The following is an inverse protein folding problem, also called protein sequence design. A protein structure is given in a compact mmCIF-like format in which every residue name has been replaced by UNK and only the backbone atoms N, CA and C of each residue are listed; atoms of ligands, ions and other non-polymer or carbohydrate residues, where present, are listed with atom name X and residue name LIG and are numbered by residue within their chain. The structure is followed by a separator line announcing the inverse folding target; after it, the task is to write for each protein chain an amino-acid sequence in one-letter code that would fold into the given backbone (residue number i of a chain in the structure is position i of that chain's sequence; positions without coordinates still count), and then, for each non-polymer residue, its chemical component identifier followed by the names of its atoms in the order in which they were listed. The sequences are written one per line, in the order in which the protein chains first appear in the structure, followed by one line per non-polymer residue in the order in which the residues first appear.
data_IF_961214383757
#
_entry.id   IF_961214383757
#
_cell.length_a   1.000
_cell.length_b   1.000
_cell.length_c   1.000
_cell.angle_alpha   90.00
_cell.angle_beta   90.00
_cell.angle_gamma   90.00
#
_symmetry.space_group_name_H-M   'P 1'
#
loop_
_entity.id
_entity.type
_entity.pdbx_description
1 polymer ?
#
# COMPACT_ATOMS: atom_id res chain seq x y z
N UNK A 1 -3.54 -14.12 3.08
CA UNK A 1 -2.25 -14.70 3.61
C UNK A 1 -2.74 -14.58 5.40
N UNK A 2 -4.30 -14.49 6.24
CA UNK A 2 -4.18 -15.03 7.26
C UNK A 2 -4.00 -16.53 7.37
N UNK A 3 -3.09 -17.06 8.24
CA UNK A 3 -2.85 -18.38 8.52
C UNK A 3 -4.13 -19.39 8.14
N UNK A 4 -4.96 -18.95 8.97
CA UNK A 4 -6.23 -19.98 8.74
C UNK A 4 -6.86 -20.27 7.46
N UNK A 5 -6.58 -19.25 6.14
CA UNK A 5 -7.36 -19.37 4.79
C UNK A 5 -6.22 -19.88 4.21
N UNK A 6 -5.00 -18.86 4.20
CA UNK A 6 -3.40 -19.19 3.28
C UNK A 6 -3.85 -19.92 1.61
N UNK A 7 -4.60 -18.48 1.39
CA UNK A 7 -4.72 -18.91 -0.37
C UNK A 7 -3.98 -18.08 -1.16
N UNK A 8 -3.55 -17.25 -0.82
CA UNK A 8 -2.51 -16.45 -1.19
C UNK A 8 -1.20 -15.66 -0.16
N UNK A 9 0.09 -16.36 -0.65
CA UNK A 9 1.38 -15.48 0.01
C UNK A 9 1.96 -14.42 -0.56
N UNK A 10 2.55 -13.42 -0.06
CA UNK A 10 3.53 -12.37 -0.44
C UNK A 10 4.60 -13.16 -0.58
N UNK A 11 5.68 -13.13 -1.87
CA UNK A 11 6.65 -14.22 -2.08
C UNK A 11 8.17 -13.48 -1.24
N UNK A 12 8.70 -15.58 -1.00
CA UNK A 12 9.31 -15.06 0.86
C UNK A 12 10.41 -15.15 0.16
N UNK A 13 11.65 -14.29 -0.03
CA UNK A 13 12.99 -14.64 -0.63
C UNK A 13 13.77 -15.75 0.20
N UNK A 14 14.88 -16.51 -0.32
CA UNK A 14 15.71 -17.22 0.09
C UNK A 14 16.16 -15.82 1.13
N UNK A 15 16.57 -16.48 2.51
CA UNK A 15 17.51 -15.85 3.44
C UNK A 15 16.79 -14.55 4.14
N UNK A 16 15.23 -14.55 3.48
CA UNK A 16 14.41 -13.21 4.20
C UNK A 16 14.37 -13.99 5.58
N UNK A 17 13.89 -13.01 6.68
CA UNK A 17 13.68 -13.08 7.49
C UNK A 17 11.81 -12.15 8.00
N UNK A 18 11.13 -13.05 8.41
CA UNK A 18 9.58 -12.49 8.42
C UNK A 18 9.59 -11.86 9.96
N UNK A 19 10.45 -12.59 10.81
CA UNK A 19 10.55 -11.81 12.44
C UNK A 19 11.65 -11.77 12.91
N UNK A 20 12.26 -10.73 13.97
CA UNK A 20 13.69 -11.05 15.05
C UNK A 20 13.23 -12.86 15.48
N UNK A 21 12.22 -13.24 16.25
CA UNK A 21 12.45 -13.90 17.07
C UNK A 21 11.45 -15.46 16.32
N UNK A 22 10.96 -14.84 15.59
CA UNK A 22 9.92 -16.20 15.05
C UNK A 22 9.99 -16.85 13.32
N UNK A 23 10.73 -17.79 12.98
CA UNK A 23 11.53 -18.02 11.69
C UNK A 23 10.34 -18.61 11.00
N UNK A 24 9.32 -19.00 11.44
CA UNK A 24 8.56 -19.76 10.89
C UNK A 24 7.41 -18.67 10.10
N UNK A 25 7.74 -17.20 11.20
CA UNK A 25 6.88 -16.01 10.45
C UNK A 25 6.53 -15.79 9.03
N UNK A 26 5.66 -15.73 7.98
CA UNK A 26 5.63 -14.73 7.09
C UNK A 26 4.41 -13.96 7.00
N UNK A 27 5.21 -12.75 6.80
CA UNK A 27 4.06 -11.66 6.65
C UNK A 27 4.03 -10.78 5.63
N UNK A 28 2.09 -10.34 5.18
CA UNK A 28 1.99 -9.85 3.98
C UNK A 28 2.44 -8.12 4.16
N UNK A 29 3.75 -8.15 4.56
CA UNK A 29 4.46 -6.75 4.73
C UNK A 29 4.56 -5.65 3.65
N UNK A 30 4.43 -6.07 2.45
CA UNK A 30 4.53 -5.25 1.18
C UNK A 30 3.27 -4.72 1.32
N UNK A 31 2.12 -5.64 1.28
CA UNK A 31 0.23 -4.52 1.36
C UNK A 31 0.08 -4.42 2.63
N UNK A 32 0.70 -4.60 3.76
CA UNK A 32 0.72 -3.69 4.91
C UNK A 32 1.31 -2.48 4.85
N UNK A 33 2.34 -1.93 3.79
CA UNK A 33 3.18 -0.78 3.29
C UNK A 33 2.10 0.27 2.86
N UNK A 34 1.51 -0.73 2.08
CA UNK A 34 0.76 -0.09 0.73
C UNK A 34 -0.56 0.60 1.45
N UNK A 35 -1.06 -0.48 2.50
CA UNK A 35 -2.16 0.27 3.51
C UNK A 35 -2.17 1.36 4.28
N UNK A 36 -0.77 1.39 4.56
CA UNK A 36 -0.56 2.48 5.28
C UNK A 36 -0.10 4.11 4.38
N UNK A 37 0.55 3.84 2.74
CA UNK A 37 0.67 4.92 2.62
C UNK A 37 -0.53 5.45 1.65
N UNK A 38 -1.39 4.52 1.48
CA UNK A 38 -2.90 4.95 1.38
C UNK A 38 -3.29 5.79 2.46
N UNK A 39 -3.42 5.27 3.32
CA UNK A 39 -4.16 6.32 4.36
C UNK A 39 -3.34 7.72 4.53
N UNK A 40 -2.23 7.99 3.87
CA UNK A 40 -1.30 9.27 3.97
C UNK A 40 -2.04 10.06 2.98
N UNK A 41 -1.90 9.37 1.53
CA UNK A 41 -2.40 9.84 0.54
C UNK A 41 -4.22 10.66 0.28
N UNK A 42 -5.27 9.46 0.68
CA UNK A 42 -5.80 10.26 1.23
C UNK A 42 -5.92 11.26 2.19
N UNK A 43 -5.56 11.28 2.97
CA UNK A 43 -5.18 13.00 3.63
C UNK A 43 -4.77 14.28 2.62
N UNK A 44 -3.86 13.83 1.80
CA UNK A 44 -3.28 14.88 0.96
C UNK A 44 -4.81 15.49 -0.12
N UNK A 45 -5.58 14.51 -0.48
CA UNK A 45 -7.13 14.43 -0.90
C UNK A 45 -7.56 15.72 -0.36
N UNK A 46 -8.05 16.07 0.69
CA UNK A 46 -8.93 16.76 1.73
C UNK A 46 -8.03 17.84 1.73
N UNK A 47 -6.64 18.07 1.77
CA UNK A 47 -6.17 19.28 1.54
C UNK A 47 -6.40 19.80 0.27
N UNK A 48 -5.87 19.23 -1.15
CA UNK A 48 -6.17 19.47 -2.26
C UNK A 48 -8.12 20.50 -2.26
N UNK A 49 -8.80 19.95 -1.45
CA UNK A 49 -10.36 20.02 -1.93
C UNK A 49 -10.14 21.47 -1.10
N UNK A 50 -9.17 21.61 -0.31
CA UNK A 50 -9.84 22.92 0.75
C UNK A 50 -8.70 23.97 0.02
N UNK A 51 -8.61 23.70 -1.27
CA UNK A 51 -6.98 24.64 -1.95
C UNK A 51 -8.40 25.24 -2.79
N UNK A 52 -9.76 24.63 -3.14
CA UNK A 52 -10.51 25.17 -4.06
C UNK A 52 -10.88 26.39 -4.02
N UNK A 53 -11.49 27.15 -2.58
CA UNK A 53 -12.33 28.11 -2.75
C UNK A 53 -11.46 29.39 -2.72
N UNK A 54 -10.04 29.55 -3.51
CA UNK A 54 -9.54 30.82 -3.10
C UNK A 54 -10.45 32.47 -3.37
N UNK A 55 -9.43 33.51 -2.88
CA UNK A 55 -10.36 34.49 -3.00
C UNK A 55 -10.33 35.23 -4.32
N UNK A 56 -11.42 35.72 -4.72
CA UNK A 56 -11.75 36.69 -5.88
C UNK A 56 -10.58 36.03 -7.36
N UNK A 57 -9.19 37.38 -7.78
CA UNK A 57 -8.73 36.75 -8.59
C UNK A 57 -8.13 35.35 -8.41
N UNK A 58 -7.22 35.38 -6.95
CA UNK A 58 -6.83 34.44 -6.23
C UNK A 58 -6.22 35.00 -4.92
N UNK A 59 -5.87 34.03 -4.07
CA UNK A 59 -4.88 34.32 -3.12
C UNK A 59 -3.61 32.92 -3.31
N UNK A 60 -3.14 33.23 -2.61
CA UNK A 60 -2.14 32.40 -2.69
C UNK A 60 -1.62 30.91 -1.37
N UNK A 61 -2.69 30.47 -0.86
CA UNK A 61 -2.98 29.87 0.23
C UNK A 61 -2.96 28.71 0.02
N UNK A 62 -2.98 28.18 -1.17
CA UNK A 62 -2.65 26.39 -2.04
C UNK A 62 -1.64 26.32 -2.19
N UNK A 63 -0.17 27.49 -2.45
CA UNK A 63 0.81 27.33 -2.88
C UNK A 63 1.44 26.48 -1.45
N UNK A 64 1.27 27.07 -0.18
CA UNK A 64 2.46 26.12 0.65
C UNK A 64 1.97 25.41 0.67
N UNK A 65 0.94 24.44 0.64
CA UNK A 65 -0.04 23.18 1.01
C UNK A 65 0.54 22.10 -0.40
N UNK A 66 0.32 22.26 -1.50
CA UNK A 66 0.77 22.20 -3.18
C UNK A 66 2.06 21.95 -2.90
N UNK A 67 2.95 22.84 -2.50
CA UNK A 67 4.61 22.51 -2.36
C UNK A 67 5.22 21.24 -1.16
N UNK A 68 3.79 20.45 0.01
CA UNK A 68 3.93 19.43 0.16
C UNK A 68 3.32 18.15 -0.61
N UNK A 69 1.90 17.93 -0.78
CA UNK A 69 0.96 17.18 -1.17
C UNK A 69 1.43 17.02 -2.47
N UNK A 70 1.82 18.37 -3.59
CA UNK A 70 1.94 17.57 -4.92
C UNK A 70 2.97 16.31 -5.20
N UNK A 71 4.37 16.84 -4.84
CA UNK A 71 5.42 15.92 -4.55
C UNK A 71 5.64 14.94 -4.03
N UNK A 72 5.06 14.50 -2.83
CA UNK A 72 4.81 13.54 -1.96
C UNK A 72 3.38 12.61 -2.56
N UNK A 73 2.48 13.46 -2.38
CA UNK A 73 1.57 12.25 -3.45
C UNK A 73 2.13 11.54 -4.70
N UNK A 74 2.41 12.58 -5.78
CA UNK A 74 3.18 11.46 -6.96
C UNK A 74 4.05 10.63 -6.47
N UNK A 75 5.14 11.02 -5.83
CA UNK A 75 6.29 10.14 -5.21
C UNK A 75 5.61 8.69 -4.41
N UNK A 76 5.04 9.00 -3.65
CA UNK A 76 4.31 8.01 -3.13
C UNK A 76 3.01 7.21 -3.89
N UNK A 77 2.74 7.92 -4.73
CA UNK A 77 1.80 6.77 -5.60
C UNK A 77 2.64 6.26 -6.65
N UNK A 78 3.46 6.98 -7.12
CA UNK A 78 4.13 6.19 -8.28
C UNK A 78 5.07 4.60 -7.28
N UNK A 79 5.97 5.26 -6.05
CA UNK A 79 6.25 3.82 -5.37
C UNK A 79 5.17 2.88 -4.97
N UNK A 80 4.43 3.22 -4.68
CA UNK A 80 3.10 2.02 -4.42
C UNK A 80 2.79 1.22 -5.56
N UNK A 81 2.76 2.21 -6.75
CA UNK A 81 2.30 1.39 -8.48
C UNK A 81 3.63 0.31 -8.73
N UNK A 82 4.67 0.92 -8.74
CA UNK A 82 5.63 0.14 -9.10
C UNK A 82 5.92 -1.41 -8.08
N UNK A 83 5.31 -1.15 -6.94
CA UNK A 83 6.21 -2.09 -5.66
C UNK A 83 4.66 -2.82 -5.76
N UNK A 84 4.03 -2.50 -5.55
CA UNK A 84 2.25 -3.25 -5.63
C UNK A 84 2.09 -3.99 -6.70
N UNK A 85 2.85 -3.59 -8.11
CA UNK A 85 2.95 -4.39 -9.12
C UNK A 85 3.58 -5.47 -9.26
N UNK A 86 4.85 -5.37 -8.26
CA UNK A 86 5.69 -6.26 -8.08
C UNK A 86 5.35 -7.33 -7.17
N UNK A 87 4.45 -7.03 -6.22
CA UNK A 87 3.73 -8.03 -5.28
C UNK A 87 2.81 -9.08 -5.98
N UNK A 88 1.73 -8.67 -7.14
CA UNK A 88 0.87 -8.96 -7.31
C UNK A 88 1.73 -10.12 -8.12
N UNK A 89 3.12 -9.56 -9.04
CA UNK A 89 3.73 -10.05 -10.31
C UNK A 89 3.99 -11.60 -10.03
N UNK A 90 4.63 -11.56 -8.66
CA UNK A 90 5.52 -12.48 -7.63
C UNK A 90 4.09 -13.30 -6.76
N UNK A 91 3.82 -13.08 -6.79
CA UNK A 91 2.54 -13.15 -5.67
C UNK A 91 2.05 -15.20 -5.75
N UNK A 92 2.32 -15.73 -4.71
CA UNK A 92 2.02 -17.09 -4.38
C UNK A 92 0.90 -17.25 -4.12
N UNK A 93 0.43 -18.29 -5.08
CA UNK A 93 -1.06 -18.32 -5.41
C UNK A 93 -1.44 -20.37 -4.65
N UNK A 94 -1.99 -20.50 -3.73
CA UNK A 94 -2.26 -21.74 -3.38
C UNK A 94 -3.36 -22.79 -4.29
N UNK A 95 -3.71 -22.89 -5.31
CA UNK A 95 -5.10 -23.11 -5.56
C UNK A 95 -5.65 -24.64 -4.74
N UNK A 96 -4.54 -25.25 -4.01
CA UNK A 96 -5.45 -26.47 -3.50
C UNK A 96 -5.75 -26.04 -1.86
N UNK A 97 -5.33 -24.89 -1.56
CA UNK A 97 -6.04 -23.98 -0.33
C UNK A 97 -7.25 -23.69 -0.96
N UNK A 98 -7.35 -22.79 -1.33
CA UNK A 98 -8.63 -22.44 -2.35
C UNK A 98 -9.72 -23.62 -2.71
N UNK A 99 -9.58 -24.86 -2.88
CA UNK A 99 -10.66 -26.11 -3.12
C UNK A 99 -10.85 -26.57 -2.13
N UNK A 100 -9.42 -26.29 -0.71
CA UNK A 100 -10.10 -27.23 0.28
C UNK A 100 -10.91 -26.34 0.93
N UNK A 101 -10.55 -25.14 0.96
CA UNK A 101 -11.54 -23.88 1.93
C UNK A 101 -13.14 -23.72 1.32
N UNK A 102 -13.71 -23.78 -0.15
CA UNK A 102 -14.90 -23.91 -0.78
C UNK A 102 -15.67 -24.89 0.04
N UNK A 103 -15.17 -26.42 0.84
CA UNK A 103 -15.31 -27.52 1.09
C UNK A 103 -15.93 -27.60 2.68
N UNK A 104 -15.37 -26.57 3.27
CA UNK A 104 -15.31 -25.96 4.49
C UNK A 104 -16.52 -25.09 4.90
#
# INVERSE_FOLDING_TARGET
QKSETREVEEFFAKGQKGSSAMPHKRNPIGSENMAGLARVIRGYMLTAYENVPLWHERDISHSSAERIIIPDATIALNYMLNRFGNIVKNLTVFPENMKRNMDR
#
